data_IF_055471000696
#
_entry.id   IF_055471000696
#
_cell.length_a   1.000
_cell.length_b   1.000
_cell.length_c   1.000
_cell.angle_alpha   90.00
_cell.angle_beta   90.00
_cell.angle_gamma   90.00
#
_symmetry.space_group_name_H-M   'P 1'
#
loop_
_entity.id
_entity.type
_entity.pdbx_description
1 polymer ?
#
# COMPACT_ATOMS: atom_id res chain seq x y z
N UNK A 1 44.95 -31.39 -9.31
CA UNK A 1 44.39 -32.71 -9.89
C UNK A 1 42.60 -32.18 -10.34
N UNK A 2 42.23 -31.23 -9.87
CA UNK A 2 40.22 -31.31 -10.06
C UNK A 2 40.35 -30.20 -11.20
N UNK A 3 41.09 -29.88 -12.07
CA UNK A 3 40.14 -29.52 -13.51
C UNK A 3 40.45 -30.10 -14.74
N UNK A 4 41.07 -31.98 -14.57
CA UNK A 4 41.43 -32.45 -15.83
C UNK A 4 39.77 -33.25 -15.38
N UNK A 5 39.19 -33.26 -14.74
CA UNK A 5 37.79 -34.02 -15.16
C UNK A 5 36.66 -33.60 -15.43
N UNK A 6 36.43 -32.37 -15.77
CA UNK A 6 35.78 -31.40 -16.73
C UNK A 6 35.47 -31.26 -18.10
N UNK A 7 36.66 -31.85 -18.65
CA UNK A 7 36.99 -31.90 -20.43
C UNK A 7 36.49 -33.33 -20.85
N UNK A 8 36.11 -34.20 -20.03
CA UNK A 8 35.74 -35.34 -20.90
C UNK A 8 34.52 -35.42 -21.40
N UNK A 9 34.21 -34.53 -22.34
CA UNK A 9 33.18 -34.61 -23.61
C UNK A 9 32.45 -36.06 -23.54
N UNK A 10 31.59 -36.27 -22.85
CA UNK A 10 30.81 -37.50 -23.63
C UNK A 10 31.06 -38.04 -25.13
N UNK A 11 32.02 -38.88 -25.50
CA UNK A 11 31.54 -39.34 -26.78
C UNK A 11 30.23 -39.16 -27.67
N UNK A 12 29.73 -38.28 -28.50
CA UNK A 12 28.80 -38.94 -29.01
C UNK A 12 28.64 -40.41 -29.57
N UNK A 13 27.72 -40.94 -28.59
CA UNK A 13 27.65 -42.48 -29.25
C UNK A 13 27.32 -42.49 -30.48
N UNK A 14 27.73 -42.81 -31.35
CA UNK A 14 27.25 -43.11 -32.99
C UNK A 14 25.84 -43.79 -33.00
N UNK A 15 25.88 -44.95 -31.87
CA UNK A 15 24.46 -45.87 -31.82
C UNK A 15 23.37 -45.02 -31.29
N UNK A 16 23.52 -43.69 -30.25
CA UNK A 16 22.65 -43.35 -30.10
C UNK A 16 22.18 -42.13 -31.21
N UNK A 17 22.77 -41.47 -31.84
CA UNK A 17 22.71 -40.73 -33.11
C UNK A 17 21.93 -41.29 -33.81
N UNK A 18 22.15 -42.98 -34.50
CA UNK A 18 21.50 -43.61 -35.35
C UNK A 18 20.30 -44.10 -35.13
N UNK A 19 19.75 -44.25 -33.72
CA UNK A 19 18.86 -44.45 -32.98
C UNK A 19 17.80 -43.61 -33.13
N UNK A 20 18.52 -42.39 -33.02
CA UNK A 20 17.88 -40.74 -33.43
C UNK A 20 16.77 -40.90 -34.71
N UNK A 21 18.37 -40.82 -35.56
CA UNK A 21 17.28 -40.88 -36.87
C UNK A 21 16.63 -41.76 -37.53
N UNK A 22 16.88 -43.35 -36.99
CA UNK A 22 15.78 -44.13 -37.41
C UNK A 22 14.02 -44.14 -36.40
N UNK A 23 14.22 -43.11 -35.53
CA UNK A 23 12.59 -42.91 -35.17
C UNK A 23 12.43 -41.21 -35.40
N UNK A 24 13.14 -40.94 -36.30
CA UNK A 24 12.32 -39.76 -37.07
C UNK A 24 11.06 -40.54 -38.36
N UNK A 25 10.19 -40.19 -38.19
CA UNK A 25 9.28 -40.47 -39.12
C UNK A 25 8.84 -39.38 -39.75
N UNK A 26 8.24 -39.47 -41.00
CA UNK A 26 7.89 -38.48 -41.91
C UNK A 26 7.32 -37.88 -40.93
N UNK A 27 6.11 -38.45 -40.66
CA UNK A 27 4.78 -37.80 -39.82
C UNK A 27 5.28 -36.91 -38.70
N UNK A 28 6.55 -37.03 -37.93
CA UNK A 28 6.60 -36.88 -37.05
C UNK A 28 7.34 -34.99 -37.90
N UNK A 29 8.11 -35.31 -38.57
CA UNK A 29 8.74 -34.12 -39.31
C UNK A 29 7.44 -33.26 -39.66
N UNK A 30 6.63 -34.06 -40.19
CA UNK A 30 5.15 -32.97 -40.77
C UNK A 30 4.34 -32.23 -39.56
N UNK A 31 4.22 -32.79 -38.27
CA UNK A 31 3.69 -32.22 -37.10
C UNK A 31 4.66 -31.17 -36.53
N UNK A 32 6.04 -31.19 -36.42
CA UNK A 32 6.99 -30.75 -35.47
C UNK A 32 6.64 -29.73 -37.32
N UNK A 33 6.78 -29.06 -37.97
CA UNK A 33 6.59 -28.43 -39.10
C UNK A 33 5.32 -27.39 -39.14
N UNK A 34 4.64 -27.94 -38.61
CA UNK A 34 2.99 -27.25 -38.31
C UNK A 34 2.89 -26.85 -37.10
N UNK A 35 3.78 -27.51 -36.33
CA UNK A 35 3.54 -26.56 -34.69
C UNK A 35 4.34 -25.39 -34.79
N UNK A 36 5.99 -25.75 -35.09
CA UNK A 36 6.29 -25.05 -35.69
C UNK A 36 5.72 -23.55 -36.11
N UNK A 37 5.06 -23.39 -37.55
CA UNK A 37 4.49 -22.43 -38.08
C UNK A 37 3.70 -22.14 -36.77
N UNK A 38 2.56 -22.83 -36.55
CA UNK A 38 1.98 -22.30 -35.57
C UNK A 38 2.30 -21.48 -34.69
N UNK A 39 3.27 -22.08 -33.39
CA UNK A 39 4.05 -21.36 -32.53
C UNK A 39 4.82 -20.02 -33.22
N UNK A 40 5.22 -19.92 -34.14
CA UNK A 40 5.44 -18.80 -34.76
C UNK A 40 4.65 -17.91 -35.77
N UNK A 41 3.06 -17.94 -35.72
CA UNK A 41 2.16 -17.51 -35.87
C UNK A 41 1.34 -16.50 -34.43
N UNK A 42 1.36 -17.98 -33.42
CA UNK A 42 0.78 -17.30 -32.16
C UNK A 42 1.82 -16.37 -31.50
N UNK A 43 3.23 -16.21 -31.78
CA UNK A 43 4.03 -15.42 -31.32
C UNK A 43 4.17 -14.20 -31.86
N UNK A 44 4.02 -14.19 -33.27
CA UNK A 44 3.81 -12.65 -33.90
C UNK A 44 2.45 -12.64 -33.90
N UNK A 45 1.15 -13.06 -33.15
CA UNK A 45 -0.27 -12.21 -32.48
C UNK A 45 -0.25 -12.30 -31.40
N UNK A 46 0.61 -12.59 -30.29
CA UNK A 46 0.88 -11.87 -28.81
C UNK A 46 1.65 -10.76 -29.14
N UNK A 47 2.72 -10.52 -29.61
CA UNK A 47 3.95 -9.68 -29.72
C UNK A 47 3.10 -8.19 -30.54
N UNK A 48 2.05 -8.62 -31.65
CA UNK A 48 1.36 -7.59 -32.05
C UNK A 48 0.22 -6.79 -31.08
N UNK A 49 -0.40 -8.28 -30.07
CA UNK A 49 -1.30 -7.72 -29.43
C UNK A 49 -0.72 -6.75 -28.10
N UNK A 50 0.41 -7.35 -27.60
CA UNK A 50 1.50 -6.62 -26.61
C UNK A 50 1.78 -4.97 -27.52
N UNK A 51 2.06 -5.09 -28.69
CA UNK A 51 2.34 -3.19 -29.59
C UNK A 51 1.10 -2.53 -29.05
N UNK A 52 -0.18 -3.49 -29.64
CA UNK A 52 -1.07 -2.40 -29.98
C UNK A 52 -1.71 -2.27 -28.44
N UNK A 53 -1.47 -3.07 -27.20
CA UNK A 53 -1.71 -2.59 -26.07
C UNK A 53 -0.99 -1.80 -25.18
N UNK A 54 -0.04 -1.75 -25.19
CA UNK A 54 1.28 -0.76 -25.10
C UNK A 54 0.97 0.74 -26.06
N UNK A 55 0.87 0.55 -27.03
CA UNK A 55 0.86 1.89 -27.68
C UNK A 55 0.31 3.15 -27.38
N UNK A 56 -1.09 3.01 -26.82
CA UNK A 56 -1.59 3.31 -25.68
C UNK A 56 -1.49 4.39 -24.69
N UNK A 57 -0.03 3.21 -23.84
CA UNK A 57 0.57 3.49 -22.65
C UNK A 57 1.56 4.64 -22.21
N UNK A 58 1.58 5.20 -21.58
CA UNK A 58 2.94 6.03 -21.62
C UNK A 58 4.16 5.75 -20.52
N UNK A 59 3.97 4.33 -21.03
CA UNK A 59 5.37 3.48 -20.60
C UNK A 59 6.68 4.48 -21.08
N UNK A 60 7.85 4.27 -21.03
CA UNK A 60 8.96 4.89 -21.63
C UNK A 60 9.10 3.36 -22.51
N UNK A 61 9.81 3.66 -23.59
CA UNK A 61 10.18 2.82 -24.71
C UNK A 61 11.35 2.40 -24.58
N UNK A 62 11.91 2.42 -24.01
CA UNK A 62 13.16 1.30 -23.13
C UNK A 62 12.31 0.33 -22.34
N UNK A 63 11.77 0.58 -21.30
CA UNK A 63 11.15 -0.83 -20.63
C UNK A 63 10.18 -1.33 -21.46
N UNK A 64 9.40 -1.05 -22.22
CA UNK A 64 8.77 -1.89 -23.54
C UNK A 64 9.58 -2.76 -24.13
N UNK A 65 10.76 -2.40 -24.94
CA UNK A 65 11.67 -2.81 -25.69
C UNK A 65 12.12 -3.85 -24.58
N UNK A 66 12.74 -3.44 -23.71
CA UNK A 66 13.00 -4.95 -22.84
C UNK A 66 12.29 -6.08 -22.47
N UNK A 67 10.89 -5.29 -22.00
CA UNK A 67 10.16 -6.18 -22.22
C UNK A 67 9.51 -7.01 -22.98
N UNK A 68 9.54 -6.46 -24.44
CA UNK A 68 9.21 -7.53 -25.52
C UNK A 68 9.66 -8.35 -25.79
N UNK A 69 11.11 -7.67 -25.84
CA UNK A 69 12.47 -8.92 -26.41
C UNK A 69 12.71 -10.36 -25.30
N UNK A 70 12.23 -9.76 -24.24
CA UNK A 70 12.50 -10.53 -22.77
C UNK A 70 11.08 -11.46 -23.33
N UNK A 71 10.05 -11.46 -23.26
CA UNK A 71 8.49 -12.19 -23.70
C UNK A 71 9.09 -12.59 -24.94
N UNK A 72 9.69 -12.28 -26.32
CA UNK A 72 9.74 -12.73 -27.46
C UNK A 72 10.94 -14.46 -27.06
N UNK A 73 11.78 -13.75 -26.60
CA UNK A 73 13.21 -14.61 -26.29
C UNK A 73 12.08 -15.95 -25.18
N UNK A 74 11.54 -15.85 -24.43
CA UNK A 74 10.70 -16.67 -23.83
C UNK A 74 9.75 -17.82 -24.68
N UNK A 75 8.90 -16.82 -24.98
CA UNK A 75 7.93 -17.43 -26.36
C UNK A 75 9.10 -18.36 -26.98
N UNK A 76 10.20 -18.41 -27.53
CA UNK A 76 10.93 -18.83 -28.90
C UNK A 76 11.29 -19.98 -28.23
N UNK A 77 11.91 -19.44 -26.36
CA UNK A 77 12.30 -20.86 -26.37
C UNK A 77 11.33 -21.79 -25.55
N UNK A 78 10.29 -21.78 -25.75
CA UNK A 78 9.02 -22.39 -25.13
C UNK A 78 8.47 -22.70 -26.91
N UNK A 79 8.82 -22.75 -27.63
CA UNK A 79 8.39 -23.22 -29.02
C UNK A 79 9.55 -24.20 -29.51
N UNK A 80 10.49 -23.88 -29.66
CA UNK A 80 11.63 -24.83 -29.22
C UNK A 80 11.65 -26.17 -28.39
N UNK A 81 10.86 -25.74 -27.39
CA UNK A 81 10.78 -26.97 -26.74
C UNK A 81 9.71 -28.05 -27.03
N UNK A 82 8.77 -27.38 -27.30
CA UNK A 82 7.23 -28.13 -28.02
C UNK A 82 7.51 -29.00 -28.82
N UNK A 83 8.92 -28.20 -29.85
CA UNK A 83 9.16 -28.85 -31.49
C UNK A 83 10.10 -30.09 -30.73
N UNK A 84 11.31 -29.69 -30.04
CA UNK A 84 12.00 -30.61 -29.68
C UNK A 84 11.58 -31.93 -29.18
N UNK A 85 10.20 -31.81 -28.03
CA UNK A 85 9.24 -32.77 -27.56
C UNK A 85 8.41 -33.68 -28.64
N UNK A 86 8.31 -33.07 -29.56
CA UNK A 86 7.78 -33.92 -31.18
C UNK A 86 8.81 -34.89 -31.64
N UNK A 87 9.62 -34.23 -31.80
CA UNK A 87 10.69 -35.22 -32.32
C UNK A 87 11.49 -36.19 -31.39
N UNK A 88 10.78 -36.31 -29.91
CA UNK A 88 11.24 -37.09 -29.26
C UNK A 88 12.66 -37.14 -28.70
N UNK A 89 13.24 -35.97 -28.49
CA UNK A 89 14.34 -35.25 -27.59
C UNK A 89 13.59 -35.10 -26.22
N UNK A 90 13.92 -35.91 -25.10
CA UNK A 90 14.02 -35.48 -23.59
C UNK A 90 13.96 -34.22 -23.43
N UNK A 91 12.97 -33.14 -23.07
CA UNK A 91 13.22 -32.21 -22.39
C UNK A 91 12.66 -32.13 -21.93
N UNK A 92 13.05 -33.09 -20.30
CA UNK A 92 12.42 -32.78 -19.02
C UNK A 92 13.18 -32.27 -18.18
N UNK A 93 14.34 -32.57 -18.37
CA UNK A 93 16.01 -31.96 -17.64
C UNK A 93 15.48 -30.23 -17.72
N UNK A 94 15.39 -29.65 -18.70
CA UNK A 94 15.65 -28.67 -19.57
C UNK A 94 14.26 -27.73 -18.45
N UNK A 95 13.20 -28.50 -18.84
CA UNK A 95 11.76 -27.93 -18.44
C UNK A 95 11.92 -28.14 -16.97
N UNK A 96 13.19 -29.29 -15.73
CA UNK A 96 12.98 -29.24 -14.56
C UNK A 96 14.32 -27.49 -14.21
N UNK A 97 15.04 -27.39 -15.12
CA UNK A 97 15.83 -26.41 -15.14
C UNK A 97 15.26 -24.71 -15.04
N UNK A 98 14.13 -24.72 -16.26
CA UNK A 98 13.27 -23.84 -16.46
C UNK A 98 12.74 -23.43 -15.44
N UNK A 99 11.79 -24.53 -14.63
CA UNK A 99 10.89 -24.61 -13.46
C UNK A 99 11.46 -23.68 -12.55
N UNK A 100 12.47 -24.24 -12.05
CA UNK A 100 13.48 -23.53 -10.89
C UNK A 100 13.75 -22.01 -11.53
N UNK A 101 14.60 -21.92 -12.20
CA UNK A 101 14.65 -20.34 -12.90
C UNK A 101 13.31 -20.02 -12.48
N UNK A 102 12.16 -20.14 -13.03
CA UNK A 102 10.86 -19.51 -13.38
C UNK A 102 10.53 -19.07 -11.97
N UNK A 103 10.64 -20.02 -11.32
CA UNK A 103 10.22 -19.82 -9.65
C UNK A 103 11.01 -18.60 -9.20
N UNK A 104 12.64 -18.92 -9.26
CA UNK A 104 13.45 -17.74 -8.84
C UNK A 104 12.85 -16.40 -9.04
N UNK A 105 13.02 -16.20 -10.47
CA UNK A 105 12.14 -15.05 -11.00
C UNK A 105 11.06 -14.63 -10.47
N UNK A 106 10.19 -15.64 -9.87
CA UNK A 106 8.75 -15.36 -9.38
C UNK A 106 9.25 -14.60 -7.77
N UNK A 107 9.23 -15.59 -7.36
CA UNK A 107 10.30 -14.95 -5.52
C UNK A 107 10.82 -13.59 -6.08
N UNK A 108 11.70 -12.97 -6.97
CA UNK A 108 12.38 -12.03 -7.23
C UNK A 108 11.16 -10.72 -7.38
N UNK A 109 10.25 -10.95 -8.02
CA UNK A 109 9.04 -10.57 -8.17
C UNK A 109 7.77 -9.99 -7.54
N UNK A 110 7.77 -11.07 -6.58
CA UNK A 110 5.98 -11.15 -5.74
C UNK A 110 6.57 -9.48 -4.97
N UNK A 111 7.69 -8.79 -4.24
CA UNK A 111 6.75 -7.63 -3.79
C UNK A 111 6.64 -6.68 -4.90
N UNK A 112 6.51 -6.45 -6.16
CA UNK A 112 6.00 -5.69 -7.21
C UNK A 112 4.98 -6.15 -7.77
N UNK A 113 4.58 -7.40 -8.00
CA UNK A 113 3.80 -8.31 -8.64
C UNK A 113 1.97 -7.47 -6.94
N UNK A 114 2.66 -7.83 -5.70
CA UNK A 114 1.84 -7.69 -4.49
C UNK A 114 1.43 -6.39 -4.32
N UNK A 115 2.19 -5.47 -4.87
CA UNK A 115 1.83 -4.15 -4.90
C UNK A 115 0.90 -3.41 -6.03
N UNK A 116 0.81 -4.33 -6.71
CA UNK A 116 -0.16 -4.20 -7.76
C UNK A 116 -1.36 -4.49 -7.40
N UNK A 117 -1.28 -5.65 -7.19
CA UNK A 117 -2.59 -5.98 -6.56
C UNK A 117 -2.99 -5.62 -5.18
N UNK A 118 -2.13 -4.75 -4.53
CA UNK A 118 -2.65 -4.01 -3.35
C UNK A 118 -3.43 -2.91 -3.79
N UNK A 119 -2.66 -2.43 -5.38
CA UNK A 119 -3.14 -1.16 -6.12
C UNK A 119 -4.84 -1.62 -6.66
N UNK A 120 -5.12 -2.23 -7.16
CA UNK A 120 -6.32 -2.95 -7.30
C UNK A 120 -7.24 -3.41 -6.44
N UNK A 121 -7.09 -3.98 -5.38
CA UNK A 121 -7.74 -4.07 -4.06
C UNK A 121 -8.20 -2.37 -3.40
N UNK A 122 -7.10 -1.36 -3.46
CA UNK A 122 -7.62 -0.06 -3.41
C UNK A 122 -8.61 0.26 -4.12
N UNK A 123 -8.32 0.48 -5.50
CA UNK A 123 -9.26 0.93 -6.54
C UNK A 123 -10.46 0.00 -6.40
N UNK A 124 -10.78 -1.49 -6.21
CA UNK A 124 -11.86 -1.71 -5.89
C UNK A 124 -12.80 -1.80 -4.90
N UNK A 125 -11.86 -2.07 -3.34
CA UNK A 125 -12.66 -1.64 -2.51
C UNK A 125 -13.09 -0.40 -1.71
N UNK A 126 -12.19 0.83 -3.09
CA UNK A 126 -12.27 2.20 -2.31
C UNK A 126 -12.68 2.24 -0.92
N UNK A 127 -11.03 1.89 -0.22
CA UNK A 127 -11.54 2.53 1.55
C UNK A 127 -11.28 3.77 1.74
N UNK A 128 -10.23 4.53 0.17
CA UNK A 128 -10.25 6.11 0.71
C UNK A 128 -10.28 6.55 -1.21
N UNK A 129 -10.35 7.78 -1.24
CA UNK A 129 -10.43 8.29 -2.69
C UNK A 129 -9.28 9.16 -2.89
N UNK A 130 -8.74 9.34 -3.68
CA UNK A 130 -8.07 10.62 -4.28
C UNK A 130 -8.60 12.30 -3.24
N UNK A 131 -7.68 12.58 -2.44
CA UNK A 131 -8.40 14.22 -2.04
C UNK A 131 -8.63 13.54 -0.55
N UNK A 132 -9.00 12.66 -0.07
CA UNK A 132 -9.02 11.77 1.54
C UNK A 132 -8.40 12.56 2.07
N UNK A 133 -8.57 12.53 3.50
CA UNK A 133 -7.09 12.49 4.59
C UNK A 133 -7.27 11.24 4.95
N UNK A 134 -6.46 10.81 4.90
CA UNK A 134 -6.27 9.06 5.86
C UNK A 134 -4.94 9.27 6.42
N UNK A 135 -4.80 8.56 7.41
CA UNK A 135 -3.69 7.93 8.11
C UNK A 135 -3.68 6.30 7.80
N UNK A 136 -2.23 6.30 7.82
CA UNK A 136 -1.62 4.35 7.35
C UNK A 136 -0.67 4.38 8.23
N UNK A 137 -1.08 3.53 9.41
CA UNK A 137 0.29 3.28 10.14
C UNK A 137 0.60 4.80 11.03
N UNK A 138 1.57 5.49 11.13
CA UNK A 138 2.36 6.71 11.44
C UNK A 138 2.24 7.87 10.65
N UNK A 139 1.91 7.25 9.09
CA UNK A 139 1.58 8.13 8.16
C UNK A 139 0.51 8.52 8.25
N UNK A 140 0.17 9.88 8.00
CA UNK A 140 -0.99 10.52 7.71
C UNK A 140 -0.97 11.71 6.75
N UNK A 141 -1.58 12.05 5.47
CA UNK A 141 -1.89 13.15 4.38
C UNK A 141 -3.02 12.98 3.76
N UNK A 142 -2.76 13.87 2.77
CA UNK A 142 -4.75 14.07 1.90
C UNK A 142 -3.66 13.15 0.56
N UNK A 143 -4.53 11.97 -0.07
CA UNK A 143 -4.08 11.00 -0.78
C UNK A 143 -4.28 11.84 -2.16
N UNK A 144 -2.65 11.73 -2.96
CA UNK A 144 -2.81 12.75 -4.12
C UNK A 144 -3.29 11.50 -5.39
N UNK A 145 -2.46 10.58 -5.62
CA UNK A 145 -2.86 9.53 -6.53
C UNK A 145 -2.42 8.19 -6.13
N UNK A 146 -3.26 7.14 -6.28
CA UNK A 146 -3.01 5.84 -6.53
C UNK A 146 -2.68 5.43 -7.97
N UNK A 147 -0.93 4.91 -7.54
CA UNK A 147 -0.49 4.53 -9.01
C UNK A 147 -0.49 2.84 -8.77
N UNK A 148 0.53 2.07 -9.94
CA UNK A 148 0.62 0.74 -10.25
C UNK A 148 1.36 0.16 -8.56
N UNK A 149 2.08 1.21 -8.54
CA UNK A 149 3.37 0.60 -7.08
C UNK A 149 3.38 1.07 -5.89
N UNK A 150 2.75 2.22 -6.23
CA UNK A 150 2.52 3.58 -4.77
C UNK A 150 2.08 4.04 -5.05
N UNK A 151 1.20 4.35 -3.94
CA UNK A 151 -0.13 5.60 -3.36
C UNK A 151 0.47 6.67 -3.06
N UNK A 152 0.37 7.99 -3.11
CA UNK A 152 1.15 9.12 -3.14
C UNK A 152 0.09 9.92 -1.93
N UNK A 153 0.59 10.49 -0.63
CA UNK A 153 0.29 11.01 0.37
C UNK A 153 0.66 12.90 0.18
N UNK A 154 -0.12 13.92 0.71
CA UNK A 154 0.36 14.81 0.94
C UNK A 154 0.24 15.19 2.60
N UNK A 155 1.51 15.48 2.76
CA UNK A 155 1.56 15.61 4.24
C UNK A 155 0.73 17.47 4.26
N UNK A 156 0.43 18.30 5.80
CA UNK A 156 0.13 19.15 6.29
C UNK A 156 1.48 20.10 5.56
N UNK A 157 2.67 19.96 5.83
CA UNK A 157 3.80 20.61 5.80
C UNK A 157 3.99 20.75 4.11
N UNK A 158 3.30 20.30 3.29
CA UNK A 158 3.19 19.84 1.81
C UNK A 158 4.47 18.99 1.45
N UNK A 159 5.01 18.02 2.31
CA UNK A 159 5.53 17.22 1.99
C UNK A 159 4.69 15.80 1.23
N UNK A 160 5.39 14.58 0.29
CA UNK A 160 4.74 14.15 -0.61
C UNK A 160 5.83 12.69 0.10
N UNK A 161 4.55 11.84 0.42
CA UNK A 161 4.88 10.48 0.85
C UNK A 161 4.38 9.46 -0.46
N UNK A 162 5.23 8.58 -0.59
CA UNK A 162 5.20 7.42 -1.22
C UNK A 162 4.76 5.99 -0.57
N UNK A 163 3.55 5.89 -0.35
CA UNK A 163 3.83 4.14 0.50
C UNK A 163 3.15 3.26 -0.73
N UNK A 164 4.46 1.86 -0.20
CA UNK A 164 3.99 0.97 -1.28
C UNK A 164 2.65 0.36 -0.96
N UNK A 165 2.15 0.01 -2.38
CA UNK A 165 0.46 -0.59 -2.12
C UNK A 165 0.26 -1.74 -1.35
N UNK A 166 0.99 -2.54 -1.56
CA UNK A 166 1.10 -3.45 -0.71
C UNK A 166 0.80 -3.05 0.83
N UNK A 167 1.71 -2.07 1.55
CA UNK A 167 2.12 -2.32 2.52
C UNK A 167 0.31 -1.54 3.34
N UNK A 168 -0.20 -1.05 2.47
CA UNK A 168 -1.90 -0.12 2.90
C UNK A 168 -2.68 -0.86 2.59
N UNK A 169 -2.32 -2.31 2.31
CA UNK A 169 -3.56 -3.23 2.11
C UNK A 169 -3.35 -4.14 3.46
N UNK A 170 -2.44 -4.61 3.54
CA UNK A 170 -2.11 -5.00 4.95
C UNK A 170 -2.18 -4.56 6.08
N UNK A 171 -2.21 -3.05 6.02
CA UNK A 171 -2.10 -2.20 7.45
C UNK A 171 -3.47 -1.93 7.92
N UNK A 172 -3.93 -1.22 8.81
CA UNK A 172 -4.93 -0.73 9.09
C UNK A 172 -5.07 0.73 8.36
N UNK A 173 -6.41 1.26 7.92
CA UNK A 173 -6.85 2.40 7.28
C UNK A 173 -7.53 3.56 7.83
N UNK A 174 -7.03 4.64 8.51
CA UNK A 174 -7.96 5.35 9.07
C UNK A 174 -8.35 6.51 8.48
N UNK A 175 -9.98 6.51 7.18
CA UNK A 175 -9.75 7.69 6.77
C UNK A 175 -10.71 8.75 7.67
N UNK A 176 -10.02 10.06 7.30
CA UNK A 176 -10.60 11.09 8.53
C UNK A 176 -11.51 11.83 7.49
N UNK A 177 -11.96 11.45 6.20
CA UNK A 177 -12.69 12.38 5.45
C UNK A 177 -13.39 11.73 5.21
N UNK A 178 -13.45 10.50 5.04
CA UNK A 178 -15.26 9.43 4.89
C UNK A 178 -16.19 10.22 5.41
N UNK A 179 -16.32 10.74 6.60
CA UNK A 179 -17.64 10.70 6.87
C UNK A 179 -17.93 12.21 7.00
N UNK A 180 -19.14 13.10 7.19
CA UNK A 180 -19.20 14.29 7.08
C UNK A 180 -19.15 15.12 7.99
N UNK A 181 -19.32 13.83 9.39
CA UNK A 181 -19.44 14.81 10.24
C UNK A 181 -18.17 14.15 11.34
N UNK A 182 -17.29 14.64 12.13
CA UNK A 182 -16.64 14.45 12.96
C UNK A 182 -16.73 14.32 14.33
N UNK A 183 -16.36 13.98 15.53
CA UNK A 183 -16.17 14.39 16.85
C UNK A 183 -14.89 15.30 17.17
N UNK A 184 -14.95 15.92 18.00
CA UNK A 184 -13.78 16.89 18.24
C UNK A 184 -13.49 16.67 19.87
N UNK A 185 -12.50 16.34 20.30
CA UNK A 185 -11.65 15.95 21.27
C UNK A 185 -11.14 17.22 21.89
N UNK A 186 -11.21 17.67 22.99
CA UNK A 186 -9.98 18.91 23.69
C UNK A 186 -10.19 18.19 24.98
N UNK A 187 -8.16 18.06 25.20
CA UNK A 187 -8.07 18.27 26.73
C UNK A 187 -7.73 19.43 27.11
N UNK A 188 -8.33 19.53 28.69
CA UNK A 188 -7.82 20.91 29.22
C UNK A 188 -7.44 20.57 31.10
N UNK A 189 -6.98 21.12 31.54
CA UNK A 189 -6.70 20.87 32.89
C UNK A 189 -7.09 22.10 33.48
N UNK A 190 -7.81 21.21 34.58
CA UNK A 190 -7.82 22.30 35.78
C UNK A 190 -7.76 22.07 37.38
N UNK A 191 -7.87 22.97 38.25
CA UNK A 191 -7.15 22.61 39.43
C UNK A 191 -8.44 21.84 40.45
N UNK A 192 -7.75 21.10 41.37
CA UNK A 192 -8.69 20.72 42.21
C UNK A 192 -9.44 21.05 43.10
N UNK A 193 -8.89 22.34 43.21
CA UNK A 193 -9.85 23.16 44.07
C UNK A 193 -11.12 23.79 43.43
N UNK A 194 -11.49 23.49 42.08
CA UNK A 194 -12.65 23.25 41.54
C UNK A 194 -13.41 22.61 41.14
N UNK A 195 -14.77 22.65 41.55
CA UNK A 195 -15.87 21.52 41.44
C UNK A 195 -15.47 21.15 39.79
N UNK A 196 -15.94 19.69 40.14
CA UNK A 196 -15.44 18.94 38.59
C UNK A 196 -17.27 19.80 37.89
N UNK A 197 -18.33 19.66 37.83
CA UNK A 197 -20.08 20.05 37.74
C UNK A 197 -19.32 21.65 37.60
N UNK A 198 -18.60 22.34 37.62
CA UNK A 198 -18.93 24.22 37.48
C UNK A 198 -17.57 23.96 36.46
N UNK A 199 -16.79 22.97 35.98
CA UNK A 199 -15.64 22.93 34.99
C UNK A 199 -16.72 21.83 33.97
N UNK A 200 -17.07 21.31 34.21
CA UNK A 200 -18.04 20.59 33.03
C UNK A 200 -18.80 21.78 32.29
N UNK A 201 -19.59 21.99 33.00
CA UNK A 201 -20.62 23.36 32.67
C UNK A 201 -19.87 24.29 31.83
N UNK A 202 -18.46 24.92 32.10
CA UNK A 202 -17.75 25.81 31.82
C UNK A 202 -17.32 25.43 30.24
N UNK A 203 -16.74 23.89 30.38
CA UNK A 203 -16.77 23.76 28.82
C UNK A 203 -17.36 23.28 28.18
N UNK A 204 -18.94 23.14 28.43
CA UNK A 204 -20.14 22.42 27.30
C UNK A 204 -20.98 23.80 26.94
N UNK A 205 -20.80 25.08 28.24
CA UNK A 205 -20.81 26.40 27.49
C UNK A 205 -20.11 26.96 26.22
N UNK A 206 -18.37 26.93 26.24
CA UNK A 206 -18.34 26.72 25.42
C UNK A 206 -18.15 26.21 24.26
N UNK A 207 -18.33 25.09 23.99
CA UNK A 207 -18.37 24.10 22.98
C UNK A 207 -19.74 24.92 22.11
N UNK A 208 -20.57 24.33 23.14
CA UNK A 208 -21.92 24.87 22.31
C UNK A 208 -22.30 26.34 22.28
N UNK A 209 -21.52 27.61 22.43
CA UNK A 209 -21.09 28.41 21.85
C UNK A 209 -20.82 28.51 20.34
N UNK A 210 -20.05 27.96 20.29
CA UNK A 210 -18.72 27.78 18.76
C UNK A 210 -20.31 27.80 17.73
N UNK A 211 -20.41 28.53 16.76
CA UNK A 211 -21.09 28.35 15.42
C UNK A 211 -21.08 27.45 14.58
N UNK A 212 -20.11 26.83 14.65
CA UNK A 212 -19.94 25.45 14.14
C UNK A 212 -19.92 23.98 14.02
N UNK A 213 -20.19 24.32 15.57
CA UNK A 213 -20.30 23.28 16.72
C UNK A 213 -22.25 22.68 16.05
N UNK A 214 -22.25 21.20 15.94
CA UNK A 214 -23.80 20.69 15.75
C UNK A 214 -24.27 20.44 16.95
N UNK A 215 -25.76 21.26 16.65
CA UNK A 215 -26.58 21.07 17.89
C UNK A 215 -27.44 20.37 18.06
N UNK A 216 -27.31 19.06 17.11
CA UNK A 216 -27.81 17.95 16.90
C UNK A 216 -27.15 16.84 17.53
N UNK A 217 -26.25 16.65 18.04
CA UNK A 217 -25.33 16.28 18.72
C UNK A 217 -24.76 16.51 20.27
N UNK A 218 -24.56 16.03 20.83
CA UNK A 218 -24.25 16.12 22.46
C UNK A 218 -23.07 16.75 22.36
N UNK A 219 -22.61 17.48 23.66
CA UNK A 219 -21.67 18.56 23.86
C UNK A 219 -21.97 17.64 25.40
N UNK A 220 -20.60 17.08 25.52
CA UNK A 220 -19.96 16.51 26.64
C UNK A 220 -18.59 16.91 27.41
N UNK A 221 -18.27 17.00 28.89
CA UNK A 221 -17.00 17.02 29.26
C UNK A 221 -17.32 16.02 30.53
N UNK A 222 -16.15 15.46 30.42
CA UNK A 222 -15.41 14.21 31.60
C UNK A 222 -14.18 14.43 31.80
N UNK A 223 -14.06 13.55 33.14
CA UNK A 223 -12.83 13.41 33.94
C UNK A 223 -12.20 12.74 33.18
N UNK A 224 -10.85 12.64 32.61
CA UNK A 224 -10.02 11.53 32.18
C UNK A 224 -9.12 10.82 32.79
N UNK A 225 -8.65 12.14 33.50
CA UNK A 225 -7.66 11.70 34.50
C UNK A 225 -7.14 12.78 35.98
N UNK A 226 -6.85 12.10 36.57
CA UNK A 226 -6.75 12.64 37.50
C UNK A 226 -4.38 12.67 37.74
N UNK A 227 -4.09 14.23 37.87
CA UNK A 227 -2.35 14.17 37.56
C UNK A 227 -2.12 14.20 38.89
N UNK A 228 -0.86 15.08 38.64
CA UNK A 228 -0.14 15.60 40.00
C UNK A 228 -0.08 16.72 40.30
N UNK A 229 -1.12 17.80 39.66
CA UNK A 229 -0.93 19.17 39.99
C UNK A 229 -2.84 19.56 39.52
N UNK A 230 -3.48 18.63 38.68
CA UNK A 230 -4.77 18.81 38.10
C UNK A 230 -5.39 17.84 37.82
N UNK A 231 -6.59 17.98 37.64
CA UNK A 231 -7.67 16.67 37.22
C UNK A 231 -7.43 17.50 35.35
N UNK A 232 -7.73 16.38 34.90
CA UNK A 232 -7.71 16.26 33.00
C UNK A 232 -9.17 16.10 32.48
N UNK A 233 -9.64 17.40 32.00
CA UNK A 233 -10.89 16.76 31.53
C UNK A 233 -10.79 17.09 30.04
N UNK A 234 -11.68 15.77 29.16
CA UNK A 234 -12.17 16.29 27.78
C UNK A 234 -13.96 16.34 27.78
N UNK A 235 -13.37 17.54 26.37
CA UNK A 235 -14.54 18.23 26.26
C UNK A 235 -14.55 17.47 24.78
N UNK A 236 -16.16 16.67 24.71
CA UNK A 236 -16.44 16.54 23.44
C UNK A 236 -17.31 17.00 22.81
N UNK A 237 -17.60 17.21 21.68
CA UNK A 237 -18.67 17.50 20.52
C UNK A 237 -18.30 17.57 18.99
N UNK A 238 -19.95 17.74 18.17
CA UNK A 238 -19.26 17.12 16.54
C UNK A 238 -19.36 18.82 16.04
N UNK A 239 -18.21 18.76 14.93
CA UNK A 239 -18.43 19.52 13.88
C UNK A 239 -18.58 18.84 12.77
N UNK A 240 -18.77 19.41 11.38
CA UNK A 240 -18.21 19.03 9.82
C UNK A 240 -16.68 18.54 9.98
N UNK A 241 -16.77 17.91 9.24
CA UNK A 241 -15.39 17.02 8.93
C UNK A 241 -14.26 18.36 8.19
N UNK A 242 -14.78 19.16 7.33
CA UNK A 242 -14.50 20.41 6.51
C UNK A 242 -13.68 21.16 8.25
N UNK A 243 -14.50 21.37 9.19
CA UNK A 243 -14.61 22.72 10.01
C UNK A 243 -13.36 21.92 11.38
N UNK A 244 -13.61 20.54 11.24
CA UNK A 244 -12.88 19.95 12.13
C UNK A 244 -11.35 20.51 13.38
N UNK A 245 -10.43 21.53 12.55
CA UNK A 245 -9.29 22.12 13.13
C UNK A 245 -10.00 23.20 13.24
N UNK A 246 -10.53 24.05 12.77
CA UNK A 246 -11.24 25.03 13.28
C UNK A 246 -11.92 25.48 14.56
N UNK A 247 -12.63 24.43 14.28
CA UNK A 247 -13.80 23.93 15.92
C UNK A 247 -12.58 24.11 16.88
N UNK A 248 -11.93 23.00 16.87
CA UNK A 248 -10.60 22.09 17.89
C UNK A 248 -9.78 23.47 17.87
N UNK A 249 -9.28 24.35 17.16
CA UNK A 249 -8.27 25.27 17.33
C UNK A 249 -8.70 26.93 18.28
N UNK A 250 -10.10 26.86 17.71
CA UNK A 250 -11.18 28.31 17.94
C UNK A 250 -11.35 27.88 19.56
N UNK A 251 -11.49 26.92 20.11
CA UNK A 251 -12.36 26.04 20.94
C UNK A 251 -11.46 26.08 21.99
N UNK A 252 -9.92 25.53 21.37
CA UNK A 252 -8.77 25.38 22.49
C UNK A 252 -8.29 27.07 22.92
N UNK A 253 -7.87 27.58 22.09
CA UNK A 253 -7.59 29.30 21.99
C UNK A 253 -8.68 29.75 22.75
N UNK A 254 -9.94 29.95 23.20
CA UNK A 254 -10.86 30.69 23.61
C UNK A 254 -10.99 30.10 25.10
N UNK A 255 -10.06 29.01 25.43
CA UNK A 255 -10.81 28.28 26.75
C UNK A 255 -9.55 29.72 27.79
N UNK A 256 -8.67 29.79 27.65
CA UNK A 256 -8.36 30.58 28.52
C UNK A 256 -9.17 31.71 29.30
N UNK A 257 -10.04 32.54 28.21
CA UNK A 257 -10.98 33.27 28.56
C UNK A 257 -12.18 32.67 29.53
N UNK A 258 -12.37 31.71 29.10
CA UNK A 258 -13.69 31.02 29.27
C UNK A 258 -13.58 30.11 30.85
N UNK A 259 -12.40 30.24 30.92
CA UNK A 259 -12.10 29.68 32.58
C UNK A 259 -11.82 30.62 33.36
N UNK A 260 -11.27 31.93 32.77
CA UNK A 260 -11.19 33.20 34.07
C UNK A 260 -12.70 33.77 33.80
N UNK A 261 -13.55 33.76 33.01
CA UNK A 261 -14.82 33.92 33.55
C UNK A 261 -15.77 33.45 34.31
N UNK A 262 -15.32 32.10 34.21
CA UNK A 262 -15.85 30.94 35.01
C UNK A 262 -15.12 31.11 37.18
N UNK A 263 -14.26 31.81 36.57
CA UNK A 263 -13.50 31.52 38.03
C UNK A 263 -13.09 29.91 38.06
N UNK A 264 -12.59 29.64 37.10
CA UNK A 264 -11.76 27.87 37.26
C UNK A 264 -10.29 28.15 36.62
N UNK A 265 -9.65 27.84 37.33
CA UNK A 265 -8.15 28.09 37.98
C UNK A 265 -7.45 27.46 37.00
N UNK A 266 -6.41 27.72 35.87
CA UNK A 266 -5.47 26.98 34.82
C UNK A 266 -4.47 26.61 35.96
N UNK A 267 -4.08 25.09 36.27
CA UNK A 267 -3.22 25.17 36.74
C UNK A 267 -1.64 25.08 36.18
N UNK A 268 -0.91 25.32 37.45
CA UNK A 268 1.07 25.06 37.35
C UNK A 268 1.40 23.85 37.89
N UNK A 269 2.86 23.69 37.85
CA UNK A 269 2.84 22.37 38.90
C UNK A 269 2.89 22.68 40.21
N UNK A 270 2.64 21.84 41.21
CA UNK A 270 2.77 22.42 42.68
C UNK A 270 3.65 21.51 42.91
N UNK A 271 4.08 22.48 43.90
CA UNK A 271 5.04 21.22 45.17
C UNK A 271 4.33 21.51 46.34
N UNK A 272 4.25 20.45 46.84
CA UNK A 272 4.04 21.07 48.17
C UNK A 272 5.06 20.40 49.24
N UNK A 273 5.72 21.98 49.66
CA UNK A 273 7.12 21.49 50.77
C UNK A 273 6.10 21.56 52.48
N UNK A 274 6.35 20.17 52.93
CA UNK A 274 6.31 19.90 54.45
C UNK A 274 7.74 20.57 54.91
N UNK A 275 7.91 21.47 55.63
CA UNK A 275 8.87 21.74 57.03
C UNK A 275 8.90 21.37 57.91
N UNK A 276 9.86 20.34 58.24
CA UNK A 276 9.84 19.73 59.57
C UNK A 276 10.16 20.92 60.59
N UNK A 277 9.38 20.80 61.59
CA UNK A 277 9.97 21.52 62.49
C UNK A 277 10.91 21.19 63.68
#
# INVERSE_FOLDING_TARGET
MFIASVLDTPAIDEKQVQSFFSKLTLEKLLYAAVLLVLCAVLIKLILKAADKLFSHSKLDHTIFGFLRTTAKAVLIFIAVMLVAGTLGIDTSSLLAILSVAGLAVSLSMQTALSNVAGALMILTAKPFRSGDYVQIGDKAGTVLTIGAVYTSLRTYDNQIIYLPNSQITTGSIVNMTSEDVRRVDVTVSASYDDAADKVRAALCAAAAAHEKTLRDRPVEAHVVSYGDSSIQYVLRFWARTEDYWTCYNDVLDGMQEVFSAAGITMCYPHINVHMGS
#
